data_IF_317015962696
#
_entry.id   IF_317015962696
#
_cell.length_a   1.000
_cell.length_b   1.000
_cell.length_c   1.000
_cell.angle_alpha   90.00
_cell.angle_beta   90.00
_cell.angle_gamma   90.00
#
_symmetry.space_group_name_H-M   'P 1'
#
loop_
_entity.id
_entity.type
_entity.pdbx_description
1 polymer ?
#
# COMPACT_ATOMS: atom_id res chain seq x y z
N UNK A 1 23.45 -11.64 -2.74
CA UNK A 1 21.55 -10.94 -2.66
C UNK A 1 20.93 -12.06 -2.80
N UNK A 2 19.74 -11.81 -2.60
CA UNK A 2 18.35 -12.78 -2.85
C UNK A 2 17.39 -12.56 -2.15
N UNK A 3 16.57 -13.52 -2.23
CA UNK A 3 14.91 -12.71 -1.69
C UNK A 3 14.52 -14.67 -1.23
N UNK A 4 13.45 -14.25 -0.27
CA UNK A 4 13.21 -15.26 0.51
C UNK A 4 11.55 -15.14 0.35
N UNK A 5 10.82 -15.83 0.70
CA UNK A 5 9.34 -15.78 0.93
C UNK A 5 8.78 -14.67 2.07
N UNK A 6 9.51 -14.69 3.34
CA UNK A 6 9.45 -13.67 3.98
C UNK A 6 9.87 -11.93 3.64
N UNK A 7 10.55 -11.96 2.39
CA UNK A 7 10.30 -11.08 1.72
C UNK A 7 9.43 -10.14 1.38
N UNK A 8 8.73 -11.10 0.39
CA UNK A 8 7.46 -11.10 -0.38
C UNK A 8 6.70 -10.73 0.11
N UNK A 9 6.47 -11.64 1.49
CA UNK A 9 5.13 -11.33 2.85
C UNK A 9 5.48 -10.05 3.46
N UNK A 10 6.51 -9.46 3.77
CA UNK A 10 6.62 -8.63 4.24
C UNK A 10 6.67 -7.30 3.23
N UNK A 11 7.09 -7.22 1.94
CA UNK A 11 7.04 -6.50 1.03
C UNK A 11 5.11 -6.10 1.05
N UNK A 12 4.46 -6.71 1.23
CA UNK A 12 3.06 -7.20 0.98
C UNK A 12 2.66 -5.78 1.95
N UNK A 13 3.03 -5.95 2.88
CA UNK A 13 2.89 -4.67 3.92
C UNK A 13 2.55 -3.51 3.32
N UNK A 14 3.97 -2.47 3.36
CA UNK A 14 4.06 -1.45 2.91
C UNK A 14 2.86 -0.98 1.34
N UNK A 15 2.66 -2.26 0.71
CA UNK A 15 1.94 -2.15 -0.49
C UNK A 15 0.53 -1.48 -0.07
N UNK A 16 -0.05 -2.67 0.95
CA UNK A 16 -1.38 -2.43 1.68
C UNK A 16 -1.78 -1.16 2.62
N UNK A 17 -0.56 -1.05 2.91
CA UNK A 17 -0.53 0.38 3.97
C UNK A 17 -0.48 1.80 2.90
N UNK A 18 0.17 1.58 1.89
CA UNK A 18 0.81 2.68 0.76
C UNK A 18 -0.46 2.98 0.22
N UNK A 19 -1.58 1.75 -0.23
CA UNK A 19 -2.77 1.68 -1.03
C UNK A 19 -3.79 2.87 0.12
N UNK A 20 -4.23 2.75 1.60
CA UNK A 20 -4.16 3.02 2.67
C UNK A 20 -4.15 4.56 2.60
N UNK A 21 -2.99 4.63 2.77
CA UNK A 21 -2.32 6.02 3.42
C UNK A 21 -2.97 7.00 1.83
N UNK A 22 -2.50 6.71 0.38
CA UNK A 22 -2.75 7.17 -0.39
C UNK A 22 -4.37 7.46 -1.15
N UNK A 23 -5.29 6.51 -0.42
CA UNK A 23 -6.95 6.81 -0.50
C UNK A 23 -7.37 7.35 0.60
N UNK A 24 -6.20 8.36 1.48
CA UNK A 24 -7.39 8.70 2.39
C UNK A 24 -7.76 10.07 1.89
N UNK A 25 -8.70 10.41 2.69
CA UNK A 25 -9.98 11.77 2.56
C UNK A 25 -8.27 13.31 2.57
N UNK A 26 -7.67 13.36 3.28
CA UNK A 26 -6.56 14.22 3.41
C UNK A 26 -5.80 14.45 2.16
N UNK A 27 -5.36 13.10 1.61
CA UNK A 27 -4.55 13.03 0.28
C UNK A 27 -5.94 13.52 -0.51
N UNK A 28 -6.18 13.79 -0.90
CA UNK A 28 -7.73 13.62 -1.67
C UNK A 28 -7.61 15.22 -1.97
N UNK A 29 -8.17 16.04 -1.07
CA UNK A 29 -8.00 17.62 -0.30
C UNK A 29 -6.85 18.09 -0.65
N UNK A 30 -5.38 17.21 -0.40
CA UNK A 30 -4.45 18.12 -0.69
C UNK A 30 -3.79 18.09 -2.15
N UNK A 31 -4.72 17.10 -2.80
CA UNK A 31 -3.91 16.98 -4.11
C UNK A 31 -5.01 17.86 -5.08
N UNK A 32 -6.24 17.91 -4.90
CA UNK A 32 -7.34 18.63 -5.89
C UNK A 32 -7.87 19.75 -4.71
N UNK A 33 -8.05 20.09 -3.44
CA UNK A 33 -8.71 20.59 -3.17
C UNK A 33 -8.57 22.11 -3.01
N UNK A 34 -7.63 22.61 -3.47
CA UNK A 34 -7.22 24.26 -3.71
C UNK A 34 -7.11 24.37 -5.10
N UNK A 35 -7.80 24.30 -6.11
CA UNK A 35 -8.07 24.33 -7.40
C UNK A 35 -9.47 24.49 -7.66
N UNK A 36 -9.87 25.71 -8.41
CA UNK A 36 -11.45 25.76 -8.64
C UNK A 36 -11.44 25.82 -10.04
N UNK A 37 -10.36 25.57 -10.97
CA UNK A 37 -10.80 24.77 -12.32
C UNK A 37 -9.81 23.59 -12.09
N UNK A 38 -9.65 22.43 -12.83
CA UNK A 38 -8.96 21.30 -13.57
C UNK A 38 -8.64 21.17 -14.97
N UNK A 39 -9.13 22.46 -15.46
CA UNK A 39 -9.31 22.32 -16.98
C UNK A 39 -8.57 23.62 -17.73
N UNK A 40 -8.10 24.12 -16.61
CA UNK A 40 -7.41 25.50 -16.62
C UNK A 40 -6.05 25.41 -17.45
N UNK A 41 -5.22 24.89 -17.10
CA UNK A 41 -4.19 24.72 -16.94
C UNK A 41 -3.65 23.57 -17.35
N UNK A 42 -2.51 23.25 -18.38
CA UNK A 42 -1.74 21.91 -18.25
C UNK A 42 -1.14 21.41 -16.50
N UNK A 43 -1.07 22.27 -15.85
CA UNK A 43 -0.81 21.94 -14.60
C UNK A 43 -1.95 21.65 -13.50
N UNK A 44 -3.14 21.73 -13.89
CA UNK A 44 -4.46 21.55 -13.44
C UNK A 44 -5.06 20.39 -14.22
N UNK A 45 -4.40 19.91 -15.27
CA UNK A 45 -4.68 18.73 -15.67
C UNK A 45 -4.20 17.55 -15.21
N UNK A 46 -2.87 17.70 -15.12
CA UNK A 46 -1.97 16.63 -14.16
C UNK A 46 -2.57 16.59 -12.79
N UNK A 47 -2.68 17.08 -12.23
CA UNK A 47 -3.24 17.11 -10.82
C UNK A 47 -4.33 17.36 -10.67
N UNK A 48 -5.62 17.25 -11.86
CA UNK A 48 -6.69 15.99 -11.54
C UNK A 48 -6.42 14.79 -11.93
N UNK A 49 -5.91 13.91 -12.99
CA UNK A 49 -5.62 13.06 -13.36
C UNK A 49 -4.88 12.22 -11.77
N UNK A 50 -4.31 12.84 -11.31
CA UNK A 50 -3.64 12.10 -10.02
C UNK A 50 -4.98 12.38 -9.07
N UNK A 51 -5.73 13.37 -8.98
CA UNK A 51 -6.90 13.17 -8.25
C UNK A 51 -7.87 12.61 -8.31
N UNK A 52 -8.13 11.50 -9.51
CA UNK A 52 -8.76 10.64 -9.76
C UNK A 52 -8.51 9.38 -9.74
N UNK A 53 -7.00 9.27 -9.35
CA UNK A 53 -6.35 7.82 -8.57
C UNK A 53 -6.61 8.09 -7.30
N UNK A 54 -6.43 8.99 -6.60
CA UNK A 54 -6.69 9.03 -5.08
C UNK A 54 -8.11 8.71 -5.08
N UNK A 55 -9.45 9.49 -5.20
CA UNK A 55 -10.59 9.61 -5.44
C UNK A 55 -11.04 7.65 -5.69
N UNK A 56 -10.21 7.35 -6.82
CA UNK A 56 -10.97 5.68 -7.03
C UNK A 56 -10.12 4.83 -5.41
N UNK A 57 -8.51 5.04 -5.07
CA UNK A 57 -8.32 4.33 -3.96
C UNK A 57 -9.06 4.96 -2.67
N UNK A 58 -9.64 6.16 -2.54
CA UNK A 58 -10.28 6.54 -1.38
C UNK A 58 -11.52 6.03 -1.44
N UNK A 59 -12.27 5.81 -2.49
CA UNK A 59 -13.79 4.80 -2.61
C UNK A 59 -13.10 3.31 -1.57
N UNK A 60 -12.06 2.80 -1.95
CA UNK A 60 -11.82 1.57 -1.47
C UNK A 60 -10.63 1.37 -0.24
N UNK A 61 -10.62 3.26 0.51
CA UNK A 61 -9.76 3.21 2.03
C UNK A 61 -10.58 2.12 2.75
N UNK A 62 -11.45 1.84 3.45
CA UNK A 62 -11.77 1.24 4.20
C UNK A 62 -11.21 -0.75 3.97
N UNK A 63 -11.60 -0.86 2.73
CA UNK A 63 -10.93 -2.28 2.24
C UNK A 63 -9.55 -2.46 2.46
N UNK A 64 -8.37 -1.18 2.09
CA UNK A 64 -7.29 -1.14 2.40
C UNK A 64 -7.11 -1.57 3.67
N UNK A 65 -7.63 -0.95 4.49
CA UNK A 65 -7.63 -1.16 6.07
C UNK A 65 -7.51 -2.09 6.51
N UNK A 66 -8.52 -2.69 5.86
CA UNK A 66 -8.85 -4.25 6.64
C UNK A 66 -7.61 -5.43 6.10
N UNK A 67 -7.86 -5.35 4.78
CA UNK A 67 -6.32 -6.32 3.88
C UNK A 67 -5.04 -6.36 4.84
N UNK A 68 -4.61 -4.87 4.90
CA UNK A 68 -3.42 -4.46 5.50
C UNK A 68 -3.56 -4.95 6.98
N UNK A 69 -4.39 -4.58 8.00
CA UNK A 69 -4.91 -5.12 9.20
C UNK A 69 -4.54 -6.92 9.22
N UNK A 70 -5.61 -7.50 8.35
CA UNK A 70 -4.73 -9.14 8.21
C UNK A 70 -3.84 -9.36 8.06
N UNK A 71 -3.12 -8.69 6.91
CA UNK A 71 -1.91 -9.14 6.27
C UNK A 71 -0.67 -8.88 7.21
N UNK A 72 -0.50 -7.93 8.16
CA UNK A 72 -0.34 -7.14 9.18
C UNK A 72 -0.26 -8.85 10.10
N UNK A 73 -1.35 -8.93 10.38
CA UNK A 73 -1.12 -9.82 11.45
C UNK A 73 -1.15 -11.11 10.84
N UNK A 74 -1.03 -11.81 9.88
CA UNK A 74 -0.50 -12.75 9.14
C UNK A 74 1.29 -12.89 8.95
N UNK A 75 1.38 -11.50 8.74
CA UNK A 75 3.00 -11.35 8.43
C UNK A 75 3.73 -11.77 9.86
N UNK A 76 3.37 -11.29 11.01
CA UNK A 76 3.64 -11.25 12.63
C UNK A 76 3.77 -13.00 12.62
N UNK A 77 2.81 -13.70 12.27
CA UNK A 77 2.72 -14.80 12.67
C UNK A 77 3.79 -15.80 11.72
N UNK A 78 3.69 -15.20 11.02
CA UNK A 78 4.64 -15.66 9.97
C UNK A 78 6.22 -15.69 10.09
N UNK A 79 7.03 -14.50 11.07
CA UNK A 79 7.84 -14.19 10.97
C UNK A 79 8.25 -15.04 12.55
N UNK A 80 7.15 -14.96 13.11
CA UNK A 80 7.27 -15.81 14.51
C UNK A 80 7.40 -17.31 14.14
N UNK A 81 6.91 -18.10 13.39
CA UNK A 81 7.22 -19.04 13.03
C UNK A 81 8.01 -19.50 12.75
N UNK A 82 8.74 -18.79 11.87
CA UNK A 82 10.19 -19.02 11.24
C UNK A 82 11.22 -18.86 12.19
N UNK A 83 11.17 -17.73 12.72
CA UNK A 83 11.96 -17.20 13.74
C UNK A 83 11.93 -18.44 15.30
N UNK A 84 11.10 -19.10 15.05
CA UNK A 84 10.67 -20.19 16.32
C UNK A 84 11.56 -21.65 15.65
N UNK A 85 11.60 -21.68 14.21
CA UNK A 85 12.28 -23.02 13.58
C UNK A 85 11.10 -23.99 13.47
N UNK A 86 9.79 -23.62 13.50
CA UNK A 86 8.45 -24.26 12.88
C UNK A 86 8.46 -24.32 11.91
N UNK A 87 8.50 -23.31 10.58
CA UNK A 87 8.26 -23.08 9.75
C UNK A 87 9.94 -22.31 8.66
N UNK A 88 9.99 -23.42 8.09
CA UNK A 88 11.48 -23.17 7.81
C UNK A 88 11.09 -21.98 6.06
N UNK A 89 11.97 -20.69 6.22
CA UNK A 89 11.75 -19.74 4.86
C UNK A 89 12.55 -19.93 3.68
N UNK A 90 11.54 -20.60 2.67
CA UNK A 90 12.06 -20.89 1.21
C UNK A 90 13.22 -19.23 0.81
N UNK A 91 14.15 -19.89 0.44
CA UNK A 91 14.84 -18.48 -0.30
C UNK A 91 16.41 -18.78 -0.65
N UNK A 92 16.27 -18.25 -1.95
CA UNK A 92 17.54 -17.97 -2.88
C UNK A 92 18.60 -17.86 -2.69
N UNK A 93 19.05 -18.04 -1.53
CA UNK A 93 20.53 -17.85 -1.06
C UNK A 93 20.80 -18.96 -0.30
N UNK A 94 19.89 -20.21 -0.17
CA UNK A 94 20.11 -21.50 0.87
C UNK A 94 20.36 -22.43 -0.13
N UNK A 95 20.30 -22.13 -1.43
CA UNK A 95 21.01 -23.24 -2.50
C UNK A 95 22.03 -23.18 -3.17
#
# INVERSE_FOLDING_TARGET
>A
FGVGVGSIVLLINPILLGGYTFGCHSLRHLIGGRMDCFSCSHSAEHAHSRWKVVTYLNRRHQMFAWFSLVWVGLSDVYVRLVSMGVITDLNTWGI
#
